data_IF_423079164458
#
_entry.id   IF_423079164458
#
_cell.length_a   1.000
_cell.length_b   1.000
_cell.length_c   1.000
_cell.angle_alpha   90.00
_cell.angle_beta   90.00
_cell.angle_gamma   90.00
#
_symmetry.space_group_name_H-M   'P 1'
#
loop_
_entity.id
_entity.type
_entity.pdbx_description
1 polymer ?
#
# COMPACT_ATOMS: atom_id res chain seq x y z
N UNK A 1 -30.51 -49.00 2.10
CA UNK A 1 -30.41 -48.21 1.31
C UNK A 1 -30.63 -46.79 2.42
N UNK A 2 -29.01 -46.21 2.80
CA UNK A 2 -29.01 -44.70 2.66
C UNK A 2 -29.52 -44.47 4.21
N UNK A 3 -29.01 -44.03 5.00
CA UNK A 3 -28.03 -42.90 5.29
C UNK A 3 -27.06 -42.57 5.93
N UNK A 4 -25.79 -42.58 6.02
CA UNK A 4 -24.58 -42.06 6.93
C UNK A 4 -24.68 -40.64 7.09
N UNK A 5 -25.10 -39.78 8.62
CA UNK A 5 -25.18 -38.85 9.24
C UNK A 5 -23.92 -38.62 9.30
N UNK A 6 -23.07 -37.76 8.52
CA UNK A 6 -22.02 -37.25 8.86
C UNK A 6 -22.21 -36.02 9.76
N UNK A 7 -22.04 -35.59 11.12
CA UNK A 7 -21.85 -34.19 11.55
C UNK A 7 -20.57 -33.81 11.04
N UNK A 8 -20.48 -32.45 10.78
CA UNK A 8 -19.67 -31.92 10.24
C UNK A 8 -20.04 -30.82 11.10
N UNK A 9 -18.87 -30.20 11.42
CA UNK A 9 -18.65 -28.85 12.26
C UNK A 9 -17.57 -28.22 13.31
N UNK A 10 -16.83 -28.06 11.83
CA UNK A 10 -15.21 -27.53 12.16
C UNK A 10 -15.65 -26.37 12.47
N UNK A 11 -15.44 -25.85 13.65
CA UNK A 11 -15.63 -24.39 13.87
C UNK A 11 -14.80 -23.62 13.50
N UNK A 12 -15.18 -22.79 12.08
CA UNK A 12 -14.54 -21.37 11.29
C UNK A 12 -14.69 -20.64 12.52
N UNK A 13 -13.06 -20.40 13.39
CA UNK A 13 -12.79 -19.60 13.99
C UNK A 13 -13.14 -18.46 13.13
N UNK A 14 -13.40 -17.44 13.10
CA UNK A 14 -13.34 -16.11 11.93
C UNK A 14 -12.49 -15.33 13.12
N UNK A 15 -10.78 -15.58 12.73
CA UNK A 15 -9.93 -14.59 12.92
C UNK A 15 -10.23 -13.79 13.62
N UNK A 16 -10.51 -12.79 14.31
CA UNK A 16 -11.07 -11.68 14.55
C UNK A 16 -10.17 -10.58 13.47
N UNK A 17 -11.32 -9.36 12.53
CA UNK A 17 -10.91 -8.99 11.65
C UNK A 17 -10.10 -7.96 12.91
N UNK A 18 -8.52 -7.86 11.98
CA UNK A 18 -7.93 -7.11 12.79
C UNK A 18 -8.46 -5.38 13.15
N UNK A 19 -8.24 -4.80 13.84
CA UNK A 19 -9.67 -3.63 14.25
C UNK A 19 -8.89 -2.60 13.37
N UNK A 20 -8.22 -2.16 12.39
CA UNK A 20 -7.33 -1.42 11.65
C UNK A 20 -7.14 0.12 12.21
N UNK A 21 -5.65 0.17 12.91
CA UNK A 21 -5.38 0.75 13.96
C UNK A 21 -5.74 2.19 13.16
N UNK A 22 -6.13 3.77 14.24
CA UNK A 22 -6.33 4.82 13.97
C UNK A 22 -5.02 5.46 14.18
N UNK A 23 -4.65 6.32 12.76
CA UNK A 23 -3.74 6.67 13.06
C UNK A 23 -3.89 8.41 14.28
N UNK A 24 -2.54 8.52 14.83
CA UNK A 24 -2.67 9.21 16.21
C UNK A 24 -3.11 10.78 15.73
N UNK A 25 -2.23 10.96 14.66
CA UNK A 25 -2.62 12.41 14.31
C UNK A 25 -3.77 13.10 13.54
N UNK A 26 -4.15 11.66 12.37
CA UNK A 26 -5.01 12.28 11.57
C UNK A 26 -6.16 10.88 11.65
N UNK A 27 -6.00 10.32 12.38
CA UNK A 27 -7.33 9.89 12.95
C UNK A 27 -8.04 9.10 11.72
N UNK A 28 -7.23 9.28 10.40
CA UNK A 28 -7.52 8.09 9.14
C UNK A 28 -6.98 6.68 9.96
N UNK A 29 -7.81 6.00 8.67
CA UNK A 29 -7.72 4.38 9.02
C UNK A 29 -6.32 3.60 8.65
N UNK A 30 -5.52 2.76 9.71
CA UNK A 30 -4.47 2.44 8.94
C UNK A 30 -4.33 1.33 7.90
N UNK A 31 -3.24 1.05 7.41
CA UNK A 31 -2.80 -0.13 6.85
C UNK A 31 -2.06 -0.63 7.48
N UNK A 32 -2.49 -2.25 7.51
CA UNK A 32 -1.36 -2.86 8.40
C UNK A 32 -0.20 -3.57 7.67
N UNK A 33 0.87 -3.08 8.28
CA UNK A 33 1.90 -3.59 7.25
C UNK A 33 2.80 -4.59 8.25
N UNK A 34 3.35 -5.79 6.86
CA UNK A 34 4.12 -6.77 7.86
C UNK A 34 5.42 -6.42 7.95
N UNK A 35 6.18 -7.33 8.98
CA UNK A 35 7.19 -7.00 9.55
C UNK A 35 8.46 -7.19 8.59
N UNK A 36 8.21 -7.87 7.48
CA UNK A 36 9.03 -7.80 5.80
C UNK A 36 9.62 -6.44 5.39
N UNK A 37 8.06 -5.83 5.40
CA UNK A 37 7.87 -4.27 5.13
C UNK A 37 8.24 -3.46 6.07
N UNK A 38 7.84 -3.49 7.35
CA UNK A 38 8.95 -3.04 8.02
C UNK A 38 10.96 -2.80 8.26
N UNK A 39 11.24 -3.89 8.02
CA UNK A 39 12.43 -4.37 8.23
C UNK A 39 13.44 -3.43 6.60
N UNK A 40 12.56 -3.33 5.29
CA UNK A 40 12.62 -2.93 4.43
C UNK A 40 12.92 -1.64 4.01
N UNK A 41 11.77 -1.01 5.08
CA UNK A 41 11.61 0.66 5.13
C UNK A 41 12.17 1.61 5.60
N UNK A 42 12.04 0.74 7.04
CA UNK A 42 13.03 1.16 8.37
C UNK A 42 14.38 1.04 8.40
N UNK A 43 15.10 1.88 8.85
CA UNK A 43 16.83 2.05 9.18
C UNK A 43 16.38 1.53 11.42
N UNK A 44 17.20 0.37 11.41
CA UNK A 44 16.94 -0.06 12.54
C UNK A 44 16.65 0.48 13.78
N UNK A 45 17.23 1.88 13.83
CA UNK A 45 16.67 3.00 14.90
C UNK A 45 15.24 3.31 14.84
N UNK A 46 14.52 3.07 13.72
CA UNK A 46 13.27 3.80 13.29
C UNK A 46 12.29 2.86 13.91
N UNK A 47 13.02 1.53 13.29
CA UNK A 47 12.37 0.03 13.52
C UNK A 47 12.36 0.04 14.87
N UNK A 48 13.25 -0.11 15.89
CA UNK A 48 12.74 -0.42 17.51
C UNK A 48 11.51 0.61 18.20
N UNK A 49 11.39 1.84 17.31
CA UNK A 49 10.63 2.64 18.07
C UNK A 49 9.13 1.96 17.83
N UNK A 50 9.10 0.85 16.78
CA UNK A 50 7.67 0.43 16.59
C UNK A 50 7.58 -0.94 17.21
N UNK A 51 6.31 -1.96 17.43
CA UNK A 51 6.36 -2.92 17.60
C UNK A 51 5.94 -3.58 16.60
N UNK A 52 6.01 -5.08 16.79
CA UNK A 52 5.87 -5.87 15.69
C UNK A 52 4.77 -5.70 14.84
N UNK A 53 4.22 -5.68 15.10
CA UNK A 53 2.54 -5.02 13.80
C UNK A 53 2.61 -3.69 14.19
N UNK A 54 3.12 -2.79 13.14
CA UNK A 54 2.61 -1.80 12.71
C UNK A 54 1.61 -1.43 11.52
N UNK A 55 0.82 -0.05 11.49
CA UNK A 55 0.35 0.61 10.50
C UNK A 55 1.00 1.56 9.71
N UNK A 56 0.58 1.47 8.42
CA UNK A 56 1.29 2.63 7.36
C UNK A 56 -0.23 3.75 7.51
N UNK A 57 0.21 5.31 7.78
CA UNK A 57 -1.10 6.23 7.30
C UNK A 57 -0.98 6.57 5.91
N UNK A 58 -2.17 6.22 5.90
CA UNK A 58 -2.18 6.34 3.78
C UNK A 58 -2.60 7.95 3.26
N UNK A 59 -3.04 8.60 4.26
CA UNK A 59 -3.27 10.27 4.74
C UNK A 59 -2.30 10.89 3.88
N UNK A 60 -2.31 11.61 2.64
CA UNK A 60 -1.00 12.17 2.32
C UNK A 60 -0.27 13.45 2.88
N UNK A 61 -1.70 14.57 3.36
CA UNK A 61 -0.98 15.54 3.97
C UNK A 61 -0.65 15.26 5.65
N UNK A 62 -1.16 13.66 6.20
CA UNK A 62 -0.15 14.10 7.87
C UNK A 62 1.41 13.82 7.58
N UNK A 63 1.99 13.95 8.15
CA UNK A 63 3.21 13.87 8.66
C UNK A 63 3.47 12.40 9.05
N UNK A 64 2.98 11.70 9.32
CA UNK A 64 3.02 10.35 10.62
C UNK A 64 3.05 9.20 8.97
N UNK A 65 4.24 8.71 8.71
CA UNK A 65 4.03 7.00 7.73
C UNK A 65 3.89 5.93 8.34
N UNK A 66 4.78 5.36 9.30
CA UNK A 66 3.70 4.34 10.32
C UNK A 66 3.95 4.56 11.47
N UNK A 67 2.85 3.84 12.66
CA UNK A 67 2.54 4.27 13.84
C UNK A 67 1.73 2.37 14.30
N UNK A 68 1.70 2.21 15.62
CA UNK A 68 1.35 1.26 15.99
C UNK A 68 0.56 1.38 17.19
N UNK A 69 -0.23 0.75 17.64
CA UNK A 69 -0.87 0.53 19.07
C UNK A 69 -0.26 0.96 20.21
N UNK A 70 0.74 1.16 20.40
CA UNK A 70 1.42 1.48 21.62
C UNK A 70 2.08 2.71 21.69
N UNK A 71 1.53 3.88 21.13
CA UNK A 71 2.07 5.29 20.91
C UNK A 71 3.03 5.23 19.81
N UNK A 72 3.93 4.43 19.48
CA UNK A 72 5.23 4.51 18.64
C UNK A 72 4.79 4.98 17.06
N UNK A 73 5.60 5.59 16.94
CA UNK A 73 5.19 6.67 15.44
C UNK A 73 6.48 6.73 14.99
N UNK A 74 6.24 6.96 13.43
CA UNK A 74 7.64 7.27 12.14
C UNK A 74 7.06 7.98 11.44
N UNK A 75 7.45 9.14 11.33
CA UNK A 75 7.24 10.87 10.71
C UNK A 75 7.78 10.43 9.25
N UNK A 76 7.34 11.10 8.56
CA UNK A 76 7.99 11.54 6.64
C UNK A 76 8.97 12.10 7.02
N UNK A 77 9.28 12.97 7.54
CA UNK A 77 10.91 13.27 8.06
C UNK A 77 12.17 12.62 8.10
N UNK A 78 11.68 11.07 8.53
CA UNK A 78 12.59 10.10 8.73
C UNK A 78 13.20 9.58 7.96
N UNK A 79 12.49 9.72 6.44
CA UNK A 79 12.69 9.08 5.33
C UNK A 79 13.74 9.71 4.17
N UNK A 80 14.64 9.40 3.95
CA UNK A 80 15.73 10.18 3.01
C UNK A 80 14.95 10.06 1.48
N UNK A 81 14.26 8.61 1.21
CA UNK A 81 13.86 8.47 0.14
C UNK A 81 12.05 8.68 -0.26
N UNK A 82 11.90 8.80 -1.28
CA UNK A 82 10.36 9.12 -1.72
C UNK A 82 9.49 8.46 -1.51
N UNK A 83 7.97 8.64 -0.82
CA UNK A 83 6.91 8.22 -0.52
C UNK A 83 5.81 8.49 -1.31
N UNK A 84 5.45 7.32 -1.94
CA UNK A 84 4.11 7.63 -3.51
C UNK A 84 3.22 8.16 -2.75
N UNK A 85 2.66 7.81 -1.52
CA UNK A 85 1.27 8.21 -0.68
C UNK A 85 1.79 9.52 -0.48
N UNK A 86 2.80 10.04 0.07
CA UNK A 86 3.28 11.53 0.75
C UNK A 86 3.65 12.37 -0.21
N UNK A 87 4.04 12.44 -1.08
CA UNK A 87 5.20 12.79 -2.01
C UNK A 87 4.57 12.50 -3.24
N UNK A 88 4.05 13.97 -3.99
CA UNK A 88 3.66 13.49 -5.42
C UNK A 88 4.12 13.44 -6.74
N UNK A 89 5.86 13.55 -6.55
CA UNK A 89 6.76 13.42 -7.30
C UNK A 89 6.97 12.12 -7.27
N UNK A 90 6.76 11.17 -6.25
CA UNK A 90 7.13 9.92 -6.24
C UNK A 90 6.51 8.80 -6.87
N UNK A 91 7.19 7.52 -7.56
CA UNK A 91 6.66 7.26 -8.26
C UNK A 91 5.28 6.65 -8.18
N UNK A 92 4.13 5.95 -8.64
CA UNK A 92 3.43 5.35 -7.80
C UNK A 92 3.38 3.94 -7.93
N UNK A 93 4.38 3.75 -8.57
CA UNK A 93 4.97 2.04 -8.51
C UNK A 93 6.58 2.18 -7.75
N UNK A 94 6.42 1.91 -6.55
CA UNK A 94 8.02 1.95 -6.06
C UNK A 94 8.73 0.34 -6.93
N UNK A 95 8.17 -0.59 -7.53
CA UNK A 95 9.04 -1.43 -8.45
C UNK A 95 9.71 -1.32 -9.74
N UNK A 96 8.90 -0.35 -10.32
CA UNK A 96 9.44 -0.42 -11.59
C UNK A 96 9.27 0.85 -12.44
N UNK A 97 9.16 1.97 -11.09
CA UNK A 97 9.04 3.23 -11.35
C UNK A 97 8.21 4.04 -12.20
N UNK A 98 7.14 3.63 -12.20
CA UNK A 98 6.00 3.93 -12.48
C UNK A 98 5.05 5.04 -12.03
N UNK A 99 5.09 6.58 -12.85
CA UNK A 99 5.08 7.93 -11.94
C UNK A 99 3.80 8.19 -12.77
N UNK A 100 3.04 9.54 -12.23
CA UNK A 100 2.07 9.78 -12.51
C UNK A 100 1.84 10.80 -13.88
N UNK A 101 3.40 11.16 -14.25
CA UNK A 101 3.49 11.34 -15.89
C UNK A 101 3.30 10.68 -16.46
N UNK A 102 3.83 9.52 -16.28
CA UNK A 102 3.54 8.53 -17.09
C UNK A 102 2.52 8.48 -17.93
N UNK A 103 1.86 8.21 -16.49
CA UNK A 103 0.46 7.42 -17.01
C UNK A 103 -0.39 8.88 -17.64
N UNK A 104 -0.32 9.73 -17.12
CA UNK A 104 -0.91 11.37 -18.23
C UNK A 104 -0.51 11.38 -19.36
N UNK A 105 0.99 10.87 -19.24
CA UNK A 105 1.48 11.47 -20.78
C UNK A 105 0.72 9.81 -21.58
N UNK A 106 1.04 8.72 -21.18
CA UNK A 106 -0.16 7.51 -22.15
C UNK A 106 -1.58 8.26 -22.47
N UNK A 107 -2.18 8.45 -21.52
CA UNK A 107 -3.32 9.58 -21.65
C UNK A 107 -3.21 10.09 -22.59
N UNK A 108 -3.12 11.22 -22.32
CA UNK A 108 -2.29 12.26 -23.28
C UNK A 108 -2.64 11.50 -24.75
N UNK A 109 -1.41 11.06 -25.29
CA UNK A 109 -1.26 10.19 -26.02
C UNK A 109 -2.16 9.35 -27.04
N UNK A 110 -3.40 9.27 -25.85
CA UNK A 110 -4.21 8.50 -26.47
C UNK A 110 -4.03 6.65 -26.41
N UNK A 111 -2.69 6.22 -25.55
CA UNK A 111 -2.35 4.86 -25.32
C UNK A 111 -2.33 4.62 -24.32
N UNK A 112 -1.56 3.53 -23.91
CA UNK A 112 -1.85 3.16 -22.19
C UNK A 112 -0.33 1.72 -22.15
N UNK A 113 0.58 2.06 -22.94
CA UNK A 113 1.73 1.19 -23.24
C UNK A 113 2.16 1.14 -21.63
N UNK A 114 2.78 1.97 -21.24
CA UNK A 114 3.54 2.46 -20.33
C UNK A 114 2.99 1.54 -18.78
N UNK A 115 1.50 2.20 -18.75
CA UNK A 115 0.43 2.08 -17.68
C UNK A 115 0.79 0.61 -17.89
N UNK A 116 -0.39 0.06 -19.53
CA UNK A 116 -0.25 -1.72 -19.07
C UNK A 116 1.19 -2.20 -18.89
N UNK A 117 2.09 -1.80 -19.29
CA UNK A 117 3.61 -2.68 -18.80
C UNK A 117 3.86 -2.84 -17.24
N UNK A 118 3.44 -1.73 -16.85
CA UNK A 118 4.12 -1.61 -15.36
C UNK A 118 3.12 -2.68 -14.62
N UNK A 119 1.67 -2.37 -15.29
CA UNK A 119 0.24 -3.19 -14.28
C UNK A 119 0.93 -5.03 -14.82
N UNK A 120 0.92 -5.44 -15.55
CA UNK A 120 1.68 -6.69 -16.29
C UNK A 120 2.79 -7.51 -15.12
N UNK A 121 3.63 -6.26 -15.46
CA UNK A 121 4.98 -6.44 -14.48
C UNK A 121 5.04 -6.69 -12.57
N UNK A 122 3.83 -5.79 -12.31
CA UNK A 122 3.38 -5.93 -11.00
C UNK A 122 2.04 -6.84 -11.10
N UNK A 123 1.90 -7.82 -11.74
CA UNK A 123 1.39 -8.81 -11.54
C UNK A 123 2.47 -10.29 -11.70
N UNK A 124 4.00 -10.28 -11.88
CA UNK A 124 4.60 -10.99 -12.48
C UNK A 124 5.44 -11.51 -10.91
N UNK A 125 5.96 -12.06 -10.51
CA UNK A 125 6.98 -12.52 -9.93
C UNK A 125 8.15 -11.64 -9.47
N UNK A 126 8.44 -10.76 -10.62
CA UNK A 126 9.54 -9.84 -10.58
C UNK A 126 9.15 -8.36 -9.33
N UNK A 127 7.87 -8.74 -9.10
CA UNK A 127 6.98 -7.31 -8.38
C UNK A 127 7.54 -8.33 -6.88
N UNK A 128 8.00 -6.63 -6.40
CA UNK A 128 9.01 -6.69 -4.80
C UNK A 128 7.97 -5.70 -4.11
N UNK A 129 6.64 -5.86 -4.31
CA UNK A 129 6.24 -4.86 -3.14
C UNK A 129 5.74 -4.82 -1.97
N UNK A 130 6.15 -5.81 -1.58
CA UNK A 130 6.07 -6.08 0.29
C UNK A 130 7.65 -5.83 0.67
N UNK A 131 8.84 -5.57 -0.07
CA UNK A 131 10.00 -4.74 0.00
C UNK A 131 10.09 -3.03 -0.18
N UNK A 132 9.59 -3.06 -1.42
CA UNK A 132 9.68 -1.92 -2.36
C UNK A 132 8.56 -0.57 -1.81
N UNK A 133 7.29 -1.36 -1.60
CA UNK A 133 6.23 -0.37 -1.46
C UNK A 133 5.96 0.24 0.66
N UNK A 134 5.84 1.40 0.67
CA UNK A 134 6.26 1.75 2.05
C UNK A 134 4.83 1.01 2.75
N UNK A 135 3.87 0.80 1.79
CA UNK A 135 2.44 -0.07 2.81
C UNK A 135 2.37 -1.88 2.55
N UNK A 136 3.87 -2.33 1.67
CA UNK A 136 3.54 -3.07 1.48
C UNK A 136 2.83 -4.31 0.45
N UNK A 137 2.37 -3.00 -0.01
CA UNK A 137 0.78 -3.27 -1.12
C UNK A 137 1.23 -3.26 -2.66
N UNK A 138 0.27 -4.22 -3.51
CA UNK A 138 0.59 -3.99 -4.89
C UNK A 138 0.04 -2.44 -5.11
N UNK A 139 0.74 -1.82 -6.05
CA UNK A 139 0.46 -0.49 -6.63
C UNK A 139 -0.79 -0.82 -7.69
N UNK A 140 -1.20 -2.04 -8.12
CA UNK A 140 -2.64 -1.70 -8.65
C UNK A 140 -3.55 -0.92 -8.51
N UNK A 141 -4.08 -0.95 -7.35
CA UNK A 141 -5.20 -0.24 -7.18
C UNK A 141 -4.78 1.07 -7.08
N UNK A 142 -3.58 2.03 -6.81
CA UNK A 142 -3.22 3.07 -6.83
C UNK A 142 -3.04 3.53 -8.75
N UNK A 143 -2.44 2.66 -9.30
CA UNK A 143 -2.82 3.19 -10.60
C UNK A 143 -3.53 3.13 -11.71
N UNK A 144 -4.43 2.19 -11.28
CA UNK A 144 -6.00 2.39 -11.47
C UNK A 144 -7.01 3.49 -11.50
N UNK A 145 -6.69 3.64 -10.11
CA UNK A 145 -7.42 4.48 -9.46
C UNK A 145 -7.18 5.98 -10.17
N UNK A 146 -5.71 6.26 -10.22
CA UNK A 146 -5.22 7.63 -10.50
C UNK A 146 -5.59 7.60 -12.10
N UNK A 147 -5.22 6.36 -12.81
CA UNK A 147 -5.63 6.54 -14.18
C UNK A 147 -7.24 6.45 -14.59
N UNK A 148 -8.42 6.29 -14.18
CA UNK A 148 -9.72 6.17 -13.94
C UNK A 148 -9.76 8.30 -13.39
N UNK A 149 -9.23 8.57 -12.60
CA UNK A 149 -9.51 10.06 -12.25
C UNK A 149 -8.80 10.87 -13.16
N UNK A 150 -8.05 10.47 -13.98
CA UNK A 150 -7.35 11.30 -15.08
C UNK A 150 -7.99 11.22 -16.38
N UNK A 151 -9.01 9.93 -16.59
CA UNK A 151 -9.39 10.15 -17.73
C UNK A 151 -11.35 10.72 -17.72
N UNK A 152 -11.41 11.16 -16.18
CA UNK A 152 -12.59 11.53 -15.99
C UNK A 152 -12.43 13.58 -16.18
N UNK A 153 -11.65 13.79 -15.89
CA UNK A 153 -11.00 15.32 -16.16
C UNK A 153 -10.35 15.73 -17.52
N UNK A 154 -10.76 14.43 -18.87
CA UNK A 154 -10.38 14.77 -20.10
C UNK A 154 -11.69 15.99 -20.44
N UNK A 155 -11.99 16.82 -20.59
CA UNK A 155 -12.91 18.17 -21.41
C UNK A 155 -13.02 16.66 -22.84
N UNK A 156 -14.25 16.61 -23.01
CA UNK A 156 -15.05 16.07 -24.38
C UNK A 156 -14.71 16.70 -25.59
#
# INVERSE_FOLDING_TARGET
MVVVLKPMNKAFIREPDEVASRCPRCQSRGQPVGPQTLKAQLVPELRRKLAESASFCPESQCEVVYFDDFSGTVLRSSFDHPIPMKDLEAPLCSCFGLTRDDIETDIAEGTVVRTKGAILRAQSDEARCKSMAPNGRSCLTEVQGYFLRCQQRRPS
#
